data_IF_391698979113
#
_entry.id   IF_391698979113
#
_cell.length_a   1.000
_cell.length_b   1.000
_cell.length_c   1.000
_cell.angle_alpha   90.00
_cell.angle_beta   90.00
_cell.angle_gamma   90.00
#
_symmetry.space_group_name_H-M   'P 1'
#
loop_
_entity.id
_entity.type
_entity.pdbx_description
1 polymer ?
#
# COMPACT_ATOMS: atom_id res chain seq x y z
N UNK A 1 11.00 49.35 -24.76
CA UNK A 1 11.48 48.33 -23.72
C UNK A 1 10.24 46.92 -24.10
N UNK A 2 10.95 46.03 -24.77
CA UNK A 2 10.19 44.22 -24.46
C UNK A 2 10.35 44.11 -23.46
N UNK A 3 8.87 43.85 -22.75
CA UNK A 3 8.71 42.70 -22.00
C UNK A 3 9.44 41.42 -22.07
N UNK A 4 10.41 40.95 -21.57
CA UNK A 4 10.86 39.57 -22.07
C UNK A 4 10.10 38.67 -21.41
N UNK A 5 9.47 37.41 -22.46
CA UNK A 5 9.21 36.58 -22.23
C UNK A 5 9.56 36.01 -20.96
N UNK A 6 10.49 35.90 -20.60
CA UNK A 6 11.42 34.88 -19.24
C UNK A 6 10.65 35.40 -17.86
N UNK A 7 10.12 37.11 -17.91
CA UNK A 7 9.30 37.47 -17.08
C UNK A 7 7.55 36.90 -16.93
N UNK A 8 6.97 36.29 -18.20
CA UNK A 8 5.74 36.18 -18.02
C UNK A 8 6.02 34.45 -18.25
N UNK A 9 6.95 33.58 -18.21
CA UNK A 9 7.44 32.62 -17.58
C UNK A 9 7.16 32.34 -15.78
N UNK A 10 7.61 33.41 -15.43
CA UNK A 10 7.83 33.28 -13.43
C UNK A 10 6.55 33.57 -13.09
N UNK A 11 5.27 34.33 -13.51
CA UNK A 11 4.72 35.04 -13.45
C UNK A 11 3.71 33.61 -13.34
N UNK A 12 3.53 32.62 -14.34
CA UNK A 12 2.34 31.99 -14.72
C UNK A 12 2.88 30.56 -14.04
N UNK A 13 4.21 30.28 -13.61
CA UNK A 13 4.36 29.27 -12.65
C UNK A 13 3.43 29.10 -11.48
N UNK A 14 3.14 29.97 -10.71
CA UNK A 14 2.76 30.07 -9.38
C UNK A 14 1.07 29.55 -9.41
N UNK A 15 1.08 30.18 -10.66
CA UNK A 15 -0.46 29.52 -10.99
C UNK A 15 -0.46 28.44 -11.33
N UNK A 16 0.63 27.76 -12.70
CA UNK A 16 0.37 26.15 -12.57
C UNK A 16 0.61 25.49 -11.55
N UNK A 17 1.52 25.49 -10.64
CA UNK A 17 1.93 25.09 -9.17
C UNK A 17 0.76 25.19 -8.68
N UNK A 18 -0.23 26.13 -8.40
CA UNK A 18 -1.29 26.39 -7.48
C UNK A 18 -2.36 24.95 -8.03
N UNK A 19 -2.83 25.39 -9.17
CA UNK A 19 -3.56 24.46 -9.90
C UNK A 19 -3.47 23.23 -10.12
N UNK A 20 -1.92 22.33 -10.21
CA UNK A 20 -1.69 21.14 -9.91
C UNK A 20 -1.70 20.57 -8.56
N UNK A 21 -1.41 21.40 -7.43
CA UNK A 21 -1.93 21.20 -6.45
C UNK A 21 -2.93 20.83 -5.73
N UNK A 22 -4.13 21.54 -6.46
CA UNK A 22 -5.22 21.32 -5.97
C UNK A 22 -5.67 20.04 -6.81
N UNK A 23 -5.60 20.08 -8.46
CA UNK A 23 -6.11 18.54 -8.64
C UNK A 23 -5.56 17.02 -8.40
N UNK A 24 -4.39 17.75 -7.69
CA UNK A 24 -3.35 16.54 -7.40
C UNK A 24 -4.13 15.88 -5.39
N UNK A 25 -4.50 17.07 -4.99
CA UNK A 25 -5.44 16.58 -3.92
C UNK A 25 -6.71 16.52 -4.25
N UNK A 26 -7.12 16.44 -5.24
CA UNK A 26 -8.64 16.35 -5.49
C UNK A 26 -9.12 14.77 -5.45
N UNK A 27 -8.20 13.64 -6.17
CA UNK A 27 -7.87 12.50 -5.80
C UNK A 27 -7.92 11.52 -4.50
N UNK A 28 -9.02 10.82 -3.82
CA UNK A 28 -8.53 10.01 -2.86
C UNK A 28 -7.53 9.68 -2.86
N UNK A 29 -6.55 9.55 -1.82
CA UNK A 29 -5.33 8.66 -1.31
C UNK A 29 -5.42 7.52 -1.10
N UNK A 30 -6.24 6.53 -1.72
CA UNK A 30 -7.01 5.11 -1.33
C UNK A 30 -5.02 4.02 -0.79
N UNK A 31 -3.94 4.88 -1.45
CA UNK A 31 -3.16 3.80 -0.50
C UNK A 31 -2.78 4.54 0.77
N UNK A 32 -3.31 5.46 1.41
CA UNK A 32 -2.65 5.70 2.49
C UNK A 32 -3.52 5.41 3.70
N UNK A 33 -4.51 4.53 3.20
CA UNK A 33 -5.39 3.37 3.67
C UNK A 33 -4.75 2.10 4.26
N UNK A 34 -3.56 1.91 3.05
CA UNK A 34 -2.65 0.49 3.40
C UNK A 34 -1.66 0.32 4.05
N UNK A 35 -0.90 1.95 4.05
CA UNK A 35 0.82 1.91 4.35
C UNK A 35 0.46 2.73 5.38
N UNK A 36 1.84 2.45 5.91
CA UNK A 36 2.40 3.55 6.84
C UNK A 36 3.00 4.15 6.31
N UNK A 37 2.88 6.10 5.55
CA UNK A 37 4.27 6.48 5.10
C UNK A 37 5.10 7.28 5.77
N UNK A 38 6.75 6.80 5.32
CA UNK A 38 7.44 7.55 6.10
C UNK A 38 9.02 8.11 5.34
N UNK A 39 9.53 8.92 6.02
CA UNK A 39 10.45 9.67 5.22
C UNK A 39 11.82 9.15 4.90
N UNK A 40 12.36 8.59 3.73
CA UNK A 40 13.99 8.95 3.31
C UNK A 40 14.74 9.65 2.91
N UNK A 41 15.94 9.77 3.64
CA UNK A 41 17.22 10.19 2.89
C UNK A 41 18.20 9.99 2.00
N UNK A 42 17.41 8.40 2.21
CA UNK A 42 18.89 7.40 1.06
C UNK A 42 18.79 7.26 0.07
N UNK A 43 19.73 6.29 -0.69
CA UNK A 43 19.01 5.95 -1.91
C UNK A 43 18.18 4.42 -1.65
N UNK A 44 17.79 4.09 -1.18
CA UNK A 44 17.36 2.59 -0.33
C UNK A 44 17.32 2.39 0.72
N UNK A 45 16.08 1.84 1.62
CA UNK A 45 15.93 1.18 2.50
C UNK A 45 15.88 0.00 2.48
N UNK A 46 16.64 -0.57 4.00
CA UNK A 46 16.73 -1.68 4.24
C UNK A 46 16.34 -1.72 5.96
N UNK A 47 15.46 -3.11 6.14
CA UNK A 47 14.49 -2.91 7.11
C UNK A 47 14.48 -4.49 7.85
N UNK A 48 15.58 -4.61 8.89
CA UNK A 48 16.08 -5.73 9.13
C UNK A 48 14.89 -6.35 10.07
N UNK A 49 14.41 -7.96 9.93
CA UNK A 49 13.73 -8.60 11.19
C UNK A 49 14.53 -8.92 12.16
N UNK A 50 14.06 -9.32 13.29
CA UNK A 50 14.92 -9.64 14.30
C UNK A 50 14.34 -11.26 14.76
N UNK A 51 14.50 -11.70 15.07
CA UNK A 51 13.68 -13.21 15.70
C UNK A 51 13.41 -13.50 17.14
N UNK A 52 13.56 -11.98 18.00
CA UNK A 52 13.14 -11.95 18.81
C UNK A 52 13.89 -13.25 20.09
N UNK A 53 13.34 -13.49 21.14
CA UNK A 53 13.98 -14.58 21.92
C UNK A 53 12.64 -15.26 21.87
N UNK A 54 13.02 -17.02 22.10
CA UNK A 54 12.40 -18.31 22.65
C UNK A 54 11.30 -18.17 23.95
N UNK A 55 10.45 -19.14 23.97
CA UNK A 55 10.01 -19.26 25.33
C UNK A 55 10.52 -19.27 26.29
N UNK A 56 10.37 -18.38 27.30
CA UNK A 56 11.27 -18.54 28.51
C UNK A 56 10.70 -19.77 29.81
N UNK A 57 12.09 -20.17 30.33
CA UNK A 57 11.78 -21.40 31.13
C UNK A 57 11.75 -21.32 32.44
N UNK A 58 11.02 -22.38 32.96
CA UNK A 58 10.37 -22.17 34.56
C UNK A 58 12.10 -22.25 35.29
N UNK A 59 12.22 -21.80 36.02
CA UNK A 59 13.50 -21.54 36.61
C UNK A 59 13.16 -21.93 38.30
N UNK A 60 14.01 -23.14 38.98
CA UNK A 60 14.42 -24.23 39.58
C UNK A 60 14.72 -22.95 40.89
N UNK A 61 14.31 -22.94 42.30
CA UNK A 61 15.03 -23.00 43.16
C UNK A 61 16.68 -22.92 43.02
N UNK A 62 17.43 -22.06 43.35
CA UNK A 62 18.74 -21.91 43.69
C UNK A 62 19.69 -22.26 42.00
N UNK A 63 18.72 -22.50 40.57
CA UNK A 63 19.18 -22.44 39.77
C UNK A 63 19.62 -21.27 38.87
N UNK A 64 20.40 -21.64 38.04
CA UNK A 64 20.91 -20.55 36.90
C UNK A 64 19.73 -20.19 36.53
N UNK A 65 19.74 -18.94 35.32
CA UNK A 65 18.73 -18.42 34.33
C UNK A 65 19.32 -18.99 33.19
N UNK A 66 18.67 -19.11 32.19
CA UNK A 66 18.58 -19.81 30.86
C UNK A 66 18.82 -18.44 29.78
N UNK A 67 19.70 -18.70 29.48
CA UNK A 67 20.30 -17.29 28.41
C UNK A 67 19.77 -17.83 27.10
N UNK A 68 19.24 -16.82 26.19
CA UNK A 68 18.78 -17.12 24.60
C UNK A 68 19.38 -15.96 23.83
N UNK A 69 19.44 -16.20 22.40
CA UNK A 69 20.07 -15.52 21.51
C UNK A 69 18.84 -15.09 20.55
N UNK A 70 19.10 -13.80 20.14
CA UNK A 70 17.83 -12.68 19.04
C UNK A 70 19.36 -12.87 17.70
N UNK A 71 18.65 -13.57 16.69
CA UNK A 71 19.37 -13.06 15.14
C UNK A 71 18.79 -12.53 14.13
N UNK A 72 19.23 -11.70 13.63
CA UNK A 72 19.01 -11.36 12.58
C UNK A 72 17.98 -12.47 11.79
N UNK A 73 16.95 -12.38 10.68
CA UNK A 73 16.36 -13.24 9.84
C UNK A 73 16.27 -12.74 8.48
N UNK A 74 15.76 -11.91 8.21
CA UNK A 74 15.80 -11.47 7.04
C UNK A 74 15.24 -9.74 6.73
N UNK A 75 16.24 -8.79 5.35
CA UNK A 75 16.27 -7.91 5.38
C UNK A 75 15.25 -7.29 3.83
N UNK A 76 13.89 -6.61 4.17
CA UNK A 76 13.39 -6.13 3.58
C UNK A 76 14.05 -4.82 2.81
N UNK A 77 14.26 -5.03 1.73
CA UNK A 77 14.44 -3.83 1.01
C UNK A 77 13.59 -2.57 -0.10
N UNK A 78 14.01 -1.69 0.09
CA UNK A 78 12.98 -0.61 -0.42
C UNK A 78 13.80 0.12 -1.39
N UNK A 79 13.78 -0.42 -2.67
CA UNK A 79 14.38 0.70 -3.89
C UNK A 79 13.89 1.82 -3.97
N UNK A 80 13.97 2.76 -3.79
CA UNK A 80 13.40 4.37 -4.55
C UNK A 80 13.14 4.30 -5.86
N UNK A 81 12.27 4.15 -6.13
CA UNK A 81 11.66 4.92 -8.12
C UNK A 81 11.49 6.07 -8.50
N UNK A 82 11.94 6.90 -9.05
CA UNK A 82 11.58 7.68 -9.41
C UNK A 82 10.20 7.99 -10.85
N UNK A 83 9.42 8.62 -10.28
CA UNK A 83 7.93 9.16 -11.39
C UNK A 83 7.94 10.13 -11.58
N UNK A 84 8.44 10.72 -12.95
CA UNK A 84 8.44 12.03 -13.26
C UNK A 84 7.43 12.08 -14.92
N UNK A 85 6.95 12.92 -15.20
CA UNK A 85 6.23 13.47 -16.52
C UNK A 85 6.09 14.90 -16.73
N UNK A 86 6.54 14.78 -18.00
CA UNK A 86 6.41 16.27 -18.45
C UNK A 86 5.86 16.65 -19.57
N UNK A 87 4.98 18.07 -19.72
CA UNK A 87 4.58 18.36 -21.33
C UNK A 87 5.47 19.13 -21.78
N UNK A 88 5.83 19.68 -23.07
CA UNK A 88 5.65 21.20 -23.41
C UNK A 88 5.04 21.68 -24.34
N UNK A 89 4.28 23.14 -24.08
CA UNK A 89 3.82 23.88 -25.18
C UNK A 89 4.75 24.49 -26.20
N UNK A 90 4.27 24.87 -27.09
CA UNK A 90 4.98 25.29 -28.28
C UNK A 90 4.94 27.38 -28.26
N UNK A 91 6.36 27.89 -29.01
CA UNK A 91 6.07 28.95 -29.01
C UNK A 91 5.36 29.19 -30.00
N UNK A 92 4.40 29.13 -30.78
CA UNK A 92 3.37 29.43 -31.49
C UNK A 92 2.44 29.49 -30.82
N UNK A 93 1.67 28.19 -29.92
CA UNK A 93 0.67 28.12 -29.13
C UNK A 93 0.48 29.31 -27.85
N UNK A 94 1.52 29.81 -27.26
CA UNK A 94 1.45 30.66 -26.57
C UNK A 94 1.55 32.21 -27.19
N UNK A 95 2.06 32.61 -28.75
CA UNK A 95 1.54 33.52 -29.30
C UNK A 95 0.24 33.70 -29.63
N UNK A 96 -1.03 32.56 -29.97
CA UNK A 96 -1.82 32.82 -30.57
C UNK A 96 -3.12 32.56 -30.02
N UNK A 97 -2.27 33.20 -27.98
CA UNK A 97 -2.92 33.33 -27.06
C UNK A 97 -3.95 31.93 -26.39
N UNK A 98 -3.44 30.88 -26.53
CA UNK A 98 -4.19 29.95 -26.86
C UNK A 98 -3.62 29.02 -25.33
N UNK A 99 -2.36 29.38 -24.86
CA UNK A 99 -2.03 28.91 -23.42
C UNK A 99 -2.82 28.93 -22.26
N UNK A 100 -3.41 29.50 -21.94
CA UNK A 100 -3.79 29.62 -20.23
C UNK A 100 -5.67 28.56 -20.60
N UNK A 101 -5.37 28.28 -21.77
CA UNK A 101 -6.87 27.16 -21.79
C UNK A 101 -6.07 25.83 -21.84
N UNK A 102 -4.88 26.06 -22.21
CA UNK A 102 -3.75 24.35 -23.21
C UNK A 102 -3.10 24.12 -21.65
N UNK A 103 -2.43 24.96 -20.85
CA UNK A 103 -1.65 24.75 -19.90
C UNK A 103 -2.46 24.50 -18.52
N UNK A 104 -3.52 24.89 -18.28
CA UNK A 104 -4.53 24.53 -17.65
C UNK A 104 -4.94 23.39 -17.24
N UNK A 105 -5.66 22.97 -19.08
CA UNK A 105 -5.84 21.60 -18.75
C UNK A 105 -4.47 20.33 -19.06
N UNK A 106 -3.50 20.48 -19.62
CA UNK A 106 -2.29 19.67 -19.59
C UNK A 106 -2.10 19.63 -18.07
N UNK A 107 -1.77 20.87 -17.13
CA UNK A 107 -1.59 20.59 -15.79
C UNK A 107 -2.61 19.59 -14.79
N UNK A 108 -3.66 20.29 -15.34
CA UNK A 108 -4.77 18.85 -14.91
C UNK A 108 -4.30 17.39 -15.13
N UNK A 109 -4.27 17.36 -16.63
CA UNK A 109 -3.92 16.09 -16.92
C UNK A 109 -2.86 15.52 -16.26
N UNK A 110 -1.98 16.06 -16.21
CA UNK A 110 -0.48 15.67 -15.58
C UNK A 110 -0.73 15.13 -13.96
N UNK A 111 -1.33 16.27 -13.35
CA UNK A 111 -1.41 16.12 -11.86
C UNK A 111 -2.16 14.17 -11.46
N UNK A 112 -3.65 14.37 -12.83
CA UNK A 112 -4.23 13.25 -12.46
C UNK A 112 -3.09 12.03 -13.26
N UNK A 113 -2.61 12.05 -14.14
CA UNK A 113 -1.59 10.97 -14.25
C UNK A 113 -0.43 10.87 -13.22
N UNK A 114 0.16 11.36 -12.78
CA UNK A 114 0.87 11.13 -11.37
C UNK A 114 0.34 10.60 -10.68
N UNK A 115 -1.10 11.24 -10.22
CA UNK A 115 -1.99 10.69 -8.90
C UNK A 115 -1.85 9.23 -8.96
N UNK A 116 -2.59 8.93 -10.18
CA UNK A 116 -2.77 7.52 -10.80
C UNK A 116 -1.82 6.75 -10.68
N UNK A 117 -0.87 7.05 -11.63
CA UNK A 117 0.86 6.33 -11.44
C UNK A 117 0.95 5.90 -9.87
N UNK A 118 1.03 6.41 -9.03
CA UNK A 118 1.28 6.49 -7.68
C UNK A 118 0.22 5.38 -6.63
N UNK A 119 -1.26 5.11 -7.11
CA UNK A 119 -2.21 4.36 -6.51
C UNK A 119 -2.04 3.44 -7.62
N UNK A 120 -1.64 3.20 -8.63
CA UNK A 120 -1.06 1.78 -9.39
C UNK A 120 -0.04 0.92 -8.89
N UNK A 121 1.12 1.84 -8.53
CA UNK A 121 2.37 1.68 -7.58
C UNK A 121 1.79 0.89 -6.40
N UNK A 122 1.17 1.49 -5.78
CA UNK A 122 0.90 1.12 -4.44
C UNK A 122 -0.06 -0.35 -4.56
N UNK A 123 -0.76 -0.58 -5.24
CA UNK A 123 -1.11 -1.47 -5.41
C UNK A 123 -0.54 -2.66 -5.86
N UNK A 124 0.10 -2.58 -7.08
CA UNK A 124 1.42 -3.66 -6.85
C UNK A 124 1.77 -4.56 -6.49
N UNK A 125 2.67 -4.16 -5.24
CA UNK A 125 2.69 -5.38 -4.04
C UNK A 125 1.75 -6.77 -3.50
N UNK A 126 0.46 -5.61 -3.52
CA UNK A 126 -0.85 -6.73 -3.04
C UNK A 126 -1.30 -7.57 -4.27
N UNK A 127 -0.88 -7.12 -6.13
CA UNK A 127 -2.03 -8.17 -6.97
C UNK A 127 -0.65 -8.88 -7.10
N UNK A 128 0.65 -8.43 -7.29
CA UNK A 128 1.91 -9.47 -8.03
C UNK A 128 2.11 -10.12 -6.64
N UNK A 129 2.06 -10.07 -5.07
CA UNK A 129 2.37 -10.74 -3.99
C UNK A 129 1.36 -12.07 -4.15
N UNK A 130 -0.07 -11.84 -4.76
CA UNK A 130 -0.62 -13.80 -4.48
C UNK A 130 0.01 -14.57 -4.93
N UNK A 131 -0.80 -15.55 -4.74
CA UNK A 131 0.00 -16.84 -4.80
C UNK A 131 -0.01 -16.99 -6.57
N UNK A 132 -1.31 -17.04 -7.24
CA UNK A 132 -1.00 -16.80 -8.99
C UNK A 132 0.04 -16.36 -9.62
N UNK A 133 0.49 -15.34 -9.11
CA UNK A 133 1.27 -14.06 -9.92
C UNK A 133 2.57 -14.51 -9.23
N UNK A 134 2.86 -14.57 -7.68
CA UNK A 134 4.01 -14.56 -6.84
C UNK A 134 5.34 -13.93 -7.22
N UNK A 135 5.41 -12.75 -7.78
CA UNK A 135 6.55 -12.05 -8.80
C UNK A 135 6.63 -11.28 -7.58
N UNK A 136 6.45 -10.58 -6.68
CA UNK A 136 6.79 -9.98 -5.44
C UNK A 136 6.48 -10.36 -4.25
N UNK A 137 7.77 -10.35 -3.85
CA UNK A 137 8.53 -10.95 -2.68
C UNK A 137 8.92 -10.45 -1.34
N UNK A 138 8.15 -11.12 -0.39
CA UNK A 138 8.65 -10.34 0.83
C UNK A 138 9.84 -10.41 1.40
N UNK A 139 10.40 -9.69 2.34
CA UNK A 139 12.08 -10.46 2.59
C UNK A 139 12.46 -11.38 2.92
N UNK A 140 11.30 -12.54 3.15
CA UNK A 140 12.05 -13.80 3.28
C UNK A 140 12.38 -14.59 2.11
N UNK A 141 12.09 -13.68 0.61
CA UNK A 141 12.27 -14.13 -0.63
C UNK A 141 11.08 -15.28 -0.77
N UNK A 142 10.15 -15.27 -0.42
CA UNK A 142 8.42 -16.40 -0.78
C UNK A 142 7.85 -14.70 -1.15
N UNK A 143 6.56 -15.28 -2.05
CA UNK A 143 5.87 -14.48 -2.42
C UNK A 143 4.89 -13.90 -1.24
N UNK A 144 4.60 -12.40 -0.90
CA UNK A 144 4.28 -11.96 -0.50
C UNK A 144 2.53 -12.50 0.67
N UNK A 145 2.39 -13.13 -0.39
CA UNK A 145 0.78 -13.99 0.21
C UNK A 145 1.35 -15.34 0.15
N UNK A 146 1.72 -16.12 0.99
CA UNK A 146 1.97 -17.51 0.94
C UNK A 146 1.69 -18.27 1.82
N UNK A 147 1.64 -19.67 2.10
CA UNK A 147 1.03 -20.61 3.13
C UNK A 147 2.13 -21.53 4.17
N UNK A 148 3.60 -20.67 3.61
CA UNK A 148 4.62 -21.55 3.83
C UNK A 148 5.60 -20.41 4.31
N UNK A 149 5.64 -19.29 4.63
CA UNK A 149 6.88 -18.24 5.23
C UNK A 149 7.45 -19.09 6.04
N UNK A 150 8.58 -18.96 5.61
CA UNK A 150 9.63 -19.58 7.26
C UNK A 150 10.22 -19.08 7.75
N UNK A 151 10.36 -19.18 8.93
CA UNK A 151 10.56 -18.68 10.22
C UNK A 151 11.91 -19.22 10.99
N UNK A 152 12.68 -18.74 12.03
CA UNK A 152 14.19 -19.42 12.35
C UNK A 152 14.07 -20.54 12.92
N UNK A 153 13.14 -20.97 14.20
CA UNK A 153 12.92 -22.02 14.68
C UNK A 153 11.15 -22.03 15.00
N UNK A 154 10.61 -21.81 14.48
CA UNK A 154 8.91 -21.78 14.68
C UNK A 154 8.38 -22.74 13.98
N UNK A 155 7.34 -22.84 13.75
CA UNK A 155 6.23 -23.26 12.41
C UNK A 155 6.50 -22.54 11.49
N UNK A 156 6.45 -23.07 9.80
CA UNK A 156 5.92 -21.80 8.96
C UNK A 156 4.60 -21.38 9.17
N UNK A 157 4.64 -20.03 8.81
CA UNK A 157 3.11 -19.10 8.86
C UNK A 157 2.49 -19.10 8.05
N UNK A 158 1.42 -18.89 7.90
CA UNK A 158 0.73 -18.74 6.34
C UNK A 158 -0.27 -17.17 6.29
N UNK A 159 0.11 -16.30 5.81
CA UNK A 159 -1.04 -14.67 5.36
C UNK A 159 -1.75 -15.22 4.48
N UNK A 160 -1.99 -16.25 3.98
CA UNK A 160 -3.25 -16.45 2.50
C UNK A 160 -4.06 -18.03 3.65
N UNK A 161 -5.16 -18.10 2.86
CA UNK A 161 -5.65 -19.29 2.88
C UNK A 161 -5.35 -20.35 1.98
N UNK A 162 -5.13 -21.70 2.60
CA UNK A 162 -4.39 -23.02 1.90
C UNK A 162 -5.40 -23.42 0.94
N UNK A 163 -6.94 -22.92 0.60
CA UNK A 163 -7.95 -23.05 -0.66
C UNK A 163 -8.19 -22.04 -0.49
N UNK A 164 -7.91 -21.17 -1.68
CA UNK A 164 -8.36 -20.12 -1.77
C UNK A 164 -10.17 -19.92 -2.83
N UNK A 165 -10.68 -18.66 -1.79
CA UNK A 165 -12.07 -18.59 -1.48
C UNK A 165 -12.29 -17.22 -1.87
N UNK A 166 -13.54 -16.59 -2.89
CA UNK A 166 -14.09 -15.66 -3.07
C UNK A 166 -14.44 -15.58 -1.40
N UNK A 167 -14.87 -14.03 -0.84
CA UNK A 167 -14.99 -13.35 0.04
C UNK A 167 -16.78 -13.98 0.47
N UNK A 168 -16.76 -14.50 1.35
CA UNK A 168 -18.04 -14.86 2.40
C UNK A 168 -17.59 -14.92 3.75
N UNK A 169 -18.53 -15.31 4.28
CA UNK A 169 -18.70 -15.61 5.71
C UNK A 169 -17.96 -16.68 6.06
N UNK A 170 -17.69 -17.35 5.72
CA UNK A 170 -17.18 -18.91 6.04
C UNK A 170 -15.26 -18.14 5.59
N UNK A 171 -14.87 -17.86 4.38
CA UNK A 171 -13.35 -17.21 4.07
C UNK A 171 -13.11 -16.07 5.04
N UNK A 172 -14.02 -15.47 4.96
CA UNK A 172 -13.52 -14.39 6.75
C UNK A 172 -13.18 -14.38 7.71
N UNK A 173 -14.12 -15.43 8.13
CA UNK A 173 -13.77 -16.67 9.78
C UNK A 173 -12.86 -17.16 9.84
N UNK A 174 -12.28 -18.08 8.46
CA UNK A 174 -11.17 -18.40 8.30
C UNK A 174 -10.27 -17.59 8.21
N UNK A 175 -9.95 -16.76 7.46
CA UNK A 175 -8.93 -15.89 7.14
C UNK A 175 -8.68 -15.09 8.89
N UNK A 176 -9.83 -14.18 9.84
CA UNK A 176 -9.97 -14.15 10.60
C UNK A 176 -9.00 -15.05 12.00
N UNK A 177 -9.60 -16.41 12.17
CA UNK A 177 -8.71 -17.50 12.61
C UNK A 177 -7.69 -17.49 12.37
N UNK A 178 -7.33 -17.98 11.29
CA UNK A 178 -5.93 -17.75 10.99
C UNK A 178 -4.58 -16.69 11.01
N UNK A 179 -4.90 -15.43 10.84
CA UNK A 179 -4.33 -14.19 12.00
C UNK A 179 -4.25 -14.26 13.30
N UNK A 180 -5.07 -15.10 14.24
CA UNK A 180 -5.19 -15.10 15.44
C UNK A 180 -4.13 -16.03 15.72
N UNK A 181 -3.77 -16.94 14.74
CA UNK A 181 -2.86 -18.31 14.96
C UNK A 181 -1.46 -18.09 14.82
N UNK A 182 -1.30 -16.92 13.85
CA UNK A 182 -0.44 -15.94 13.23
C UNK A 182 0.98 -16.34 15.02
N UNK A 183 2.40 -17.07 14.85
CA UNK A 183 3.67 -16.95 15.24
C UNK A 183 4.83 -16.08 14.93
N UNK A 184 5.69 -15.17 15.71
CA UNK A 184 6.62 -15.00 15.69
C UNK A 184 7.91 -15.94 14.59
N UNK A 185 9.01 -15.07 14.63
CA UNK A 185 10.39 -16.01 14.20
C UNK A 185 10.09 -17.49 14.94
N UNK A 186 10.06 -17.34 16.66
CA UNK A 186 10.44 -18.40 17.45
C UNK A 186 9.33 -19.58 18.02
N UNK A 187 8.02 -19.04 17.32
CA UNK A 187 6.87 -20.04 17.32
C UNK A 187 6.08 -19.21 18.53
N UNK A 188 6.12 -18.39 19.13
CA UNK A 188 5.80 -17.78 20.05
C UNK A 188 4.17 -17.17 19.63
N UNK A 189 3.17 -17.25 20.04
CA UNK A 189 2.12 -16.47 19.49
C UNK A 189 2.21 -15.04 19.78
N UNK A 190 2.00 -14.26 18.19
CA UNK A 190 1.74 -13.14 18.70
C UNK A 190 0.24 -12.38 18.66
N UNK A 191 -0.56 -13.37 18.64
CA UNK A 191 -2.35 -12.53 18.78
C UNK A 191 -2.88 -11.62 17.81
N UNK A 192 -2.13 -11.89 16.76
CA UNK A 192 -2.34 -10.72 15.52
C UNK A 192 -4.20 -10.67 15.28
N UNK A 193 -4.39 -9.22 14.96
CA UNK A 193 -5.72 -9.36 15.04
C UNK A 193 -6.25 -8.51 13.44
N UNK A 194 -7.31 -8.90 12.93
CA UNK A 194 -7.51 -8.31 11.75
C UNK A 194 -7.97 -6.78 12.45
N UNK A 195 -7.93 -6.26 11.73
CA UNK A 195 -7.87 -4.01 11.56
C UNK A 195 -8.77 -3.58 10.53
N UNK A 196 -8.58 -4.06 9.70
CA UNK A 196 -9.31 -3.04 8.29
C UNK A 196 -9.17 -4.68 7.04
N UNK A 197 -10.27 -4.13 6.40
CA UNK A 197 -10.10 -4.75 4.81
C UNK A 197 -10.32 -4.25 3.95
N UNK A 198 -9.40 -4.77 3.08
CA UNK A 198 -9.74 -3.91 1.70
C UNK A 198 -9.71 -5.06 0.70
N UNK A 199 -10.66 -4.06 -0.23
CA UNK A 199 -11.29 -4.83 -1.29
C UNK A 199 -11.77 -4.32 -2.52
N UNK A 200 -11.93 -4.74 -3.77
CA UNK A 200 -12.80 -4.23 -4.91
C UNK A 200 -13.36 -3.85 -4.71
N UNK A 201 -13.87 -2.88 -6.24
CA UNK A 201 -15.24 -2.59 -6.69
C UNK A 201 -16.05 -3.61 -6.39
N UNK A 202 -15.96 -4.64 -6.65
CA UNK A 202 -16.76 -5.65 -7.09
C UNK A 202 -17.50 -6.03 -5.55
N UNK A 203 -16.88 -6.33 -4.77
CA UNK A 203 -17.06 -6.92 -3.54
C UNK A 203 -17.74 -5.89 -3.10
N UNK A 204 -17.57 -4.69 -3.16
CA UNK A 204 -18.18 -3.57 -2.06
C UNK A 204 -19.48 -4.32 -1.41
N UNK A 205 -20.35 -4.18 -1.71
CA UNK A 205 -22.12 -4.84 -1.93
C UNK A 205 -21.92 -6.23 -0.94
N UNK A 206 -20.86 -7.10 -0.88
CA UNK A 206 -21.00 -8.37 -0.28
C UNK A 206 -20.02 -7.52 1.13
N UNK A 207 -19.35 -6.78 0.92
CA UNK A 207 -18.89 -6.53 2.53
C UNK A 207 -19.55 -5.64 3.80
N UNK A 208 -20.24 -4.90 2.59
CA UNK A 208 -21.56 -4.22 3.11
C UNK A 208 -22.47 -5.13 3.81
N UNK A 209 -22.91 -6.22 3.30
CA UNK A 209 -23.78 -7.46 3.88
C UNK A 209 -23.24 -8.40 4.94
N UNK A 210 -21.68 -8.34 5.00
CA UNK A 210 -20.99 -8.91 5.86
C UNK A 210 -20.79 -8.51 7.15
N UNK A 211 -20.16 -7.24 6.97
CA UNK A 211 -19.79 -6.40 7.57
C UNK A 211 -20.71 -5.56 8.47
N UNK A 212 -22.04 -5.41 8.48
CA UNK A 212 -22.96 -4.48 8.62
C UNK A 212 -24.31 -4.98 9.34
N UNK A 213 -24.90 -5.97 8.31
CA UNK A 213 -26.00 -6.79 8.59
C UNK A 213 -25.56 -7.42 10.08
N UNK A 214 -27.07 -6.78 10.88
CA UNK A 214 -26.80 -8.13 12.52
C UNK A 214 -27.51 -9.29 12.38
N UNK A 215 -28.37 -10.19 11.19
CA UNK A 215 -28.32 -11.30 11.06
C UNK A 215 -27.34 -11.78 9.98
N UNK A 216 -27.53 -13.05 10.10
CA UNK A 216 -26.55 -14.09 8.76
C UNK A 216 -27.10 -14.18 7.62
N UNK A 217 -26.39 -13.79 6.45
CA UNK A 217 -26.55 -13.36 5.16
C UNK A 217 -27.00 -14.80 4.89
N UNK A 218 -28.17 -15.02 4.20
CA UNK A 218 -28.73 -16.51 3.27
C UNK A 218 -28.80 -17.26 3.72
N UNK A 219 -29.54 -17.04 5.05
CA UNK A 219 -30.44 -17.96 6.23
C UNK A 219 -32.06 -17.57 6.06
N UNK A 220 -32.51 -18.73 6.52
CA UNK A 220 -34.26 -18.17 6.58
C UNK A 220 -34.29 -18.19 8.24
N UNK A 221 -33.19 -18.57 9.18
CA UNK A 221 -33.35 -18.48 10.40
C UNK A 221 -32.80 -16.96 10.98
N UNK A 222 -32.80 -16.64 11.98
CA UNK A 222 -32.88 -15.55 13.02
C UNK A 222 -31.28 -15.37 13.57
N UNK A 223 -30.08 -15.85 13.13
CA UNK A 223 -29.29 -16.29 13.57
C UNK A 223 -27.98 -14.94 13.49
N UNK A 224 -27.22 -14.91 14.17
CA UNK A 224 -26.23 -13.60 14.60
C UNK A 224 -25.55 -13.57 13.49
N UNK A 225 -25.36 -12.91 12.88
CA UNK A 225 -23.73 -12.50 12.17
C UNK A 225 -22.66 -11.91 13.22
N UNK A 226 -21.40 -13.60 13.74
CA UNK A 226 -20.79 -13.60 14.54
C UNK A 226 -19.29 -12.20 14.46
N UNK A 227 -18.83 -11.89 13.50
CA UNK A 227 -18.33 -10.88 12.33
C UNK A 227 -18.75 -9.25 12.77
N UNK A 228 -19.83 -9.32 12.89
CA UNK A 228 -20.12 -8.12 13.57
C UNK A 228 -20.56 -7.90 15.20
N UNK A 229 -21.15 -8.85 15.20
CA UNK A 229 -21.39 -8.74 17.10
C UNK A 229 -19.92 -9.35 17.55
N UNK A 230 -18.96 -9.60 17.49
CA UNK A 230 -17.66 -9.67 17.79
C UNK A 230 -16.64 -8.42 17.34
N UNK A 231 -17.23 -7.52 16.88
CA UNK A 231 -16.46 -6.78 16.22
C UNK A 231 -14.90 -6.94 15.53
N UNK A 232 -15.18 -8.15 14.53
CA UNK A 232 -14.01 -8.66 14.56
C UNK A 232 -12.58 -7.87 13.96
N UNK A 233 -13.54 -6.88 13.06
CA UNK A 233 -12.84 -6.06 12.10
C UNK A 233 -12.96 -4.07 12.54
N UNK A 234 -12.64 -4.06 13.45
CA UNK A 234 -13.17 -2.63 13.95
C UNK A 234 -13.17 -1.42 12.84
N UNK A 235 -11.96 -1.01 12.18
CA UNK A 235 -11.91 0.15 11.05
C UNK A 235 -12.84 -0.64 9.78
N UNK A 236 -13.83 -1.86 9.55
CA UNK A 236 -14.41 -1.90 8.44
C UNK A 236 -13.67 -2.22 7.41
N UNK A 237 -14.44 -1.88 6.35
CA UNK A 237 -13.87 -2.31 4.87
C UNK A 237 -13.44 -1.01 4.25
N UNK A 238 -12.54 -0.96 3.37
CA UNK A 238 -12.37 0.04 2.12
C UNK A 238 -12.15 -0.56 0.73
N UNK A 239 -12.72 0.20 -0.07
CA UNK A 239 -13.17 -0.22 -1.57
C UNK A 239 -11.47 0.48 -2.20
N UNK A 240 -10.92 0.00 -2.88
CA UNK A 240 -9.65 0.42 -3.24
C UNK A 240 -10.18 -0.16 -5.22
N UNK A 241 -9.85 1.13 -5.70
CA UNK A 241 -10.74 1.46 -7.11
C UNK A 241 -9.21 0.59 -8.33
N UNK A 242 -8.35 0.72 -7.67
CA UNK A 242 -6.99 0.01 -8.35
C UNK A 242 -6.59 -0.94 -8.46
N UNK A 243 -7.46 -2.11 -7.40
CA UNK A 243 -7.30 -3.71 -7.60
C UNK A 243 -8.09 -3.90 -8.53
N UNK A 244 -7.16 -4.78 -9.32
CA UNK A 244 -7.45 -5.46 -10.89
C UNK A 244 -8.28 -7.03 -10.77
N UNK A 245 -7.56 -7.67 -9.51
CA UNK A 245 -8.64 -8.77 -9.63
C UNK A 245 -9.65 -8.52 -8.46
N UNK A 246 -11.20 -8.84 -9.32
CA UNK A 246 -12.47 -8.66 -9.41
C UNK A 246 -12.62 -9.80 -7.32
N UNK A 247 -11.95 -10.36 -7.00
CA UNK A 247 -12.12 -12.24 -6.14
C UNK A 247 -11.43 -11.58 -5.09
N UNK A 248 -10.44 -10.73 -5.19
CA UNK A 248 -9.22 -10.83 -4.55
C UNK A 248 -9.89 -10.14 -3.30
N UNK A 249 -9.54 -10.45 -1.71
CA UNK A 249 -9.50 -9.51 -0.64
C UNK A 249 -8.59 -9.66 0.61
N UNK A 250 -8.32 -8.28 1.38
CA UNK A 250 -7.07 -8.23 2.05
C UNK A 250 -7.49 -7.69 2.47
N UNK A 251 -7.08 -8.36 4.05
CA UNK A 251 -7.10 -7.87 5.88
C UNK A 251 -5.31 -7.27 6.57
N UNK A 252 -5.68 -6.01 6.69
CA UNK A 252 -4.63 -5.65 7.49
C UNK A 252 -4.50 -6.07 8.54
N UNK A 253 -3.89 -6.15 9.27
CA UNK A 253 -3.44 -6.68 10.64
C UNK A 253 -2.76 -5.94 11.71
N UNK A 254 -2.78 -5.47 13.04
CA UNK A 254 -2.32 -5.04 13.55
C UNK A 254 -0.85 -5.18 14.62
N UNK A 255 -0.27 -6.03 13.58
CA UNK A 255 1.49 -6.35 14.14
C UNK A 255 2.22 -5.02 13.01
N UNK A 256 2.86 -4.70 13.69
CA UNK A 256 3.79 -3.09 13.73
C UNK A 256 4.41 -3.69 12.46
N UNK A 257 5.31 -2.84 11.69
CA UNK A 257 5.86 -2.44 10.46
C UNK A 257 5.37 -3.86 9.62
N UNK A 258 4.21 -4.14 9.34
CA UNK A 258 3.40 -4.24 8.10
C UNK A 258 4.04 -3.54 6.39
N UNK A 259 2.68 -2.83 6.33
CA UNK A 259 2.95 -2.34 4.91
C UNK A 259 3.47 -1.02 4.77
N UNK A 260 4.34 -0.35 4.27
CA UNK A 260 5.20 0.56 4.26
C UNK A 260 5.48 1.37 3.14
N UNK A 261 5.01 2.54 3.48
CA UNK A 261 5.27 3.65 1.79
C UNK A 261 7.14 4.54 2.35
N UNK A 262 7.57 4.36 1.73
CA UNK A 262 9.10 5.36 2.31
C UNK A 262 8.84 6.65 0.57
N UNK A 263 8.61 7.84 1.31
CA UNK A 263 8.87 9.13 0.38
C UNK A 263 10.38 9.42 0.81
N UNK A 264 11.09 9.61 -0.10
CA UNK A 264 12.86 9.70 -0.62
C UNK A 264 12.48 10.98 -1.09
N UNK A 265 11.47 11.65 -1.86
CA UNK A 265 11.56 12.83 -2.43
C UNK A 265 9.62 13.23 -2.86
N UNK A 266 9.28 14.17 -2.03
CA UNK A 266 7.66 14.64 -2.30
C UNK A 266 7.96 15.24 -3.77
N UNK A 267 6.74 15.52 -3.86
CA UNK A 267 6.22 15.93 -5.65
C UNK A 267 6.91 17.57 -5.69
N UNK A 268 7.75 17.76 -6.34
CA UNK A 268 8.17 18.92 -7.26
C UNK A 268 7.53 19.07 -8.40
N UNK A 269 7.55 20.10 -8.96
CA UNK A 269 7.25 20.63 -10.31
C UNK A 269 7.79 21.79 -10.52
N UNK A 270 8.34 22.24 -11.75
CA UNK A 270 9.48 22.87 -12.49
C UNK A 270 8.91 22.97 -13.60
N UNK A 271 9.20 24.48 -14.25
CA UNK A 271 9.04 25.02 -15.08
C UNK A 271 10.02 25.63 -15.98
N UNK A 272 10.28 25.15 -17.22
CA UNK A 272 11.75 25.85 -17.88
C UNK A 272 11.05 26.22 -19.32
N UNK A 273 12.17 27.43 -20.04
CA UNK A 273 11.59 27.50 -21.07
C UNK A 273 13.00 26.96 -21.88
N UNK A 274 12.66 26.54 -23.58
CA UNK A 274 13.60 25.54 -24.00
C UNK A 274 14.33 26.48 -25.21
N UNK A 275 15.59 27.43 -24.99
CA UNK A 275 16.20 28.58 -25.75
C UNK A 275 16.32 28.28 -27.42
N UNK A 276 16.31 27.50 -27.63
CA UNK A 276 16.37 26.73 -29.31
C UNK A 276 15.30 26.69 -29.75
N UNK A 277 14.42 25.71 -29.04
CA UNK A 277 13.17 26.08 -29.49
C UNK A 277 11.69 27.04 -29.21
N UNK A 278 12.01 27.54 -28.73
CA UNK A 278 11.28 28.30 -27.73
C UNK A 278 10.02 27.74 -26.83
N UNK A 279 9.99 26.67 -26.99
CA UNK A 279 9.11 25.82 -26.24
C UNK A 279 9.13 26.33 -24.72
N UNK A 280 8.16 26.39 -23.76
CA UNK A 280 8.04 26.14 -22.50
C UNK A 280 7.23 24.64 -21.57
N UNK A 281 8.40 23.84 -20.53
CA UNK A 281 8.55 22.95 -20.33
C UNK A 281 7.64 22.69 -18.77
N UNK A 282 6.64 21.90 -18.76
CA UNK A 282 6.42 22.10 -17.65
C UNK A 282 6.73 20.41 -16.96
N UNK A 283 6.81 19.85 -16.05
CA UNK A 283 7.54 18.67 -15.59
C UNK A 283 6.86 18.71 -13.97
N UNK A 284 6.64 17.42 -13.41
CA UNK A 284 5.93 16.71 -11.85
C UNK A 284 7.11 15.25 -11.66
N UNK A 285 7.57 15.61 -10.94
CA UNK A 285 8.40 14.74 -10.23
C UNK A 285 8.45 14.30 -8.75
N UNK A 286 8.21 13.04 -8.48
CA UNK A 286 8.21 12.45 -6.82
C UNK A 286 8.97 11.52 -7.10
N UNK A 287 9.64 10.68 -5.76
CA UNK A 287 10.11 9.82 -5.46
C UNK A 287 9.75 9.00 -4.38
N UNK A 288 9.66 7.70 -4.66
CA UNK A 288 8.96 6.56 -3.53
C UNK A 288 9.17 5.51 -3.89
N UNK A 289 8.95 4.68 -2.90
CA UNK A 289 8.88 3.40 -2.82
C UNK A 289 7.39 2.77 -2.01
N UNK A 290 7.05 1.15 -2.46
CA UNK A 290 6.38 0.43 -1.74
C UNK A 290 7.17 -1.03 -1.51
N UNK A 291 6.34 -1.56 -0.30
CA UNK A 291 6.72 -2.55 -0.32
C UNK A 291 6.08 -3.29 1.36
N UNK A 292 6.65 -4.18 2.26
CA UNK A 292 6.15 -4.79 3.09
C UNK A 292 7.60 -5.24 4.29
N UNK A 293 7.61 -4.77 5.48
CA UNK A 293 8.81 -5.02 6.09
C UNK A 293 8.67 -6.69 6.88
N UNK A 294 7.38 -6.63 7.35
CA UNK A 294 6.51 -7.88 7.97
C UNK A 294 5.84 -8.36 7.14
N UNK A 295 5.63 -9.52 6.49
CA UNK A 295 4.27 -9.87 5.88
C UNK A 295 2.99 -10.33 6.65
N UNK A 296 3.41 -10.89 8.18
CA UNK A 296 2.36 -11.07 9.39
C UNK A 296 1.61 -9.64 9.36
N UNK A 297 1.72 -8.79 8.96
CA UNK A 297 1.35 -7.02 8.82
C UNK A 297 -0.50 -7.09 7.83
N UNK A 298 -0.26 -8.17 6.76
CA UNK A 298 -1.30 -8.53 5.78
C UNK A 298 -1.02 -9.76 5.40
N UNK A 299 -2.67 -10.11 5.35
CA UNK A 299 -3.06 -11.45 4.85
C UNK A 299 -4.25 -11.07 3.84
N UNK A 300 -4.40 -12.09 2.47
CA UNK A 300 -4.35 -12.03 1.62
C UNK A 300 -5.16 -13.07 0.91
N UNK A 301 -6.19 -12.80 0.22
CA UNK A 301 -7.11 -14.43 0.06
C UNK A 301 -7.22 -14.22 -1.63
N UNK A 302 -6.90 -14.65 -2.68
CA UNK A 302 -6.83 -14.62 -4.16
C UNK A 302 -8.28 -14.19 -4.56
N UNK A 303 -9.33 -15.17 -3.75
CA UNK A 303 -10.59 -15.68 -4.64
C UNK A 303 -10.59 -17.55 -5.26
N UNK A 304 -11.51 -17.39 -6.13
CA UNK A 304 -11.81 -18.58 -6.11
C UNK A 304 -11.94 -18.79 -8.58
#
# INVERSE_FOLDING_TARGET
MAISRSQLVKELEPGLNALFGLEYKRYENQHAEIYTNESSDRAFEEEVMLSGFGNAQVKGEGAGVSFDDAQETYTARYSHETVALAFAITEEAIEDNLYDRLSARYTKALARSMSNAKQVKAIDPLIKGLPSTATFKSGDGVALFSTAHTTVSGPNVANTLATQSDLNETSLENSLIQIGKMTDERGLRIAARGLKMIIPSENQFTAERLMKSQGRTGTADNDINAIVSMGMVPQGYRVNNYLTDSDAFYILTDVPNGMKMFTRAPLTTAMEGDFDTGNVRYKARERYSFGVSDFRGIFGVEGA
#
